data_IF_495504322011
#
_entry.id   IF_495504322011
#
_cell.length_a   1.000
_cell.length_b   1.000
_cell.length_c   1.000
_cell.angle_alpha   90.00
_cell.angle_beta   90.00
_cell.angle_gamma   90.00
#
_symmetry.space_group_name_H-M   'P 1'
#
loop_
_entity.id
_entity.type
_entity.pdbx_description
1 polymer ?
#
# COMPACT_ATOMS: atom_id res chain seq x y z
N UNK A 1 14.11 68.93 13.58
CA UNK A 1 12.16 68.60 12.90
C UNK A 1 12.52 68.05 12.25
N UNK A 2 12.47 66.44 11.91
CA UNK A 2 12.29 66.14 10.30
C UNK A 2 11.12 65.61 10.07
N UNK A 3 10.34 66.26 9.14
CA UNK A 3 9.62 65.72 8.69
C UNK A 3 9.17 65.19 7.48
N UNK A 4 9.52 63.69 7.87
CA UNK A 4 9.38 62.33 6.89
C UNK A 4 7.71 62.37 6.73
N UNK A 5 7.58 62.83 5.20
CA UNK A 5 5.70 62.61 4.59
C UNK A 5 5.66 61.33 4.85
N UNK A 6 3.71 61.21 4.96
CA UNK A 6 3.43 60.42 5.29
C UNK A 6 3.48 59.29 4.47
N UNK A 7 3.71 57.56 4.66
CA UNK A 7 3.70 56.35 3.29
C UNK A 7 2.42 56.08 3.07
N UNK A 8 2.20 56.90 2.42
CA UNK A 8 0.61 56.14 1.78
C UNK A 8 0.79 54.65 1.50
N UNK A 9 0.46 53.92 2.50
CA UNK A 9 0.17 52.40 2.66
C UNK A 9 -1.13 52.32 1.28
N UNK A 10 -0.22 51.88 -0.05
CA UNK A 10 -1.00 51.23 -1.31
C UNK A 10 -1.59 49.59 -0.86
N UNK A 11 -2.38 49.94 -0.31
CA UNK A 11 -2.90 48.40 0.12
C UNK A 11 -3.10 47.24 -0.95
N UNK A 12 -2.23 46.63 -1.56
CA UNK A 12 -2.33 46.02 -2.42
C UNK A 12 -3.68 45.06 -2.48
N UNK A 13 -5.06 45.54 -1.52
CA UNK A 13 -5.61 44.33 -2.03
C UNK A 13 -6.12 43.82 -3.72
N UNK A 14 -6.28 42.59 -3.57
CA UNK A 14 -6.63 42.09 -4.93
C UNK A 14 -8.04 42.74 -5.00
N UNK A 15 -8.12 43.27 -6.70
CA UNK A 15 -9.20 44.12 -7.32
C UNK A 15 -10.38 43.12 -7.04
N UNK A 16 -11.38 43.81 -6.47
CA UNK A 16 -12.63 42.76 -6.60
C UNK A 16 -13.54 42.53 -7.40
N UNK A 17 -13.07 42.57 -8.52
CA UNK A 17 -13.57 42.01 -9.95
C UNK A 17 -12.73 40.94 -9.96
N UNK A 18 -11.61 40.61 -10.02
CA UNK A 18 -10.42 39.65 -10.42
C UNK A 18 -11.32 38.63 -9.54
N UNK A 19 -11.54 38.40 -8.26
CA UNK A 19 -12.05 37.75 -7.06
C UNK A 19 -13.52 37.29 -7.76
N UNK A 20 -14.55 38.24 -7.84
CA UNK A 20 -15.70 37.99 -8.46
C UNK A 20 -15.83 37.01 -9.83
N UNK A 21 -14.76 37.25 -10.98
CA UNK A 21 -14.34 36.74 -11.90
C UNK A 21 -13.77 34.86 -11.52
N UNK A 22 -13.06 34.87 -10.90
CA UNK A 22 -12.42 33.98 -10.16
C UNK A 22 -13.56 33.02 -9.57
N UNK A 23 -14.31 33.66 -8.66
CA UNK A 23 -15.96 32.39 -7.97
C UNK A 23 -16.52 32.15 -9.33
N UNK A 24 -16.73 33.53 -9.92
CA UNK A 24 -17.39 32.88 -11.15
C UNK A 24 -17.63 31.50 -11.82
N UNK A 25 -16.18 31.49 -12.39
CA UNK A 25 -15.63 30.56 -13.09
C UNK A 25 -15.12 29.53 -12.46
N UNK A 26 -14.74 29.35 -11.39
CA UNK A 26 -14.78 28.03 -10.16
C UNK A 26 -16.02 27.84 -9.90
N UNK A 27 -17.33 28.36 -9.45
CA UNK A 27 -18.61 27.68 -9.50
C UNK A 27 -19.27 27.36 -10.71
N UNK A 28 -19.07 27.79 -12.19
CA UNK A 28 -19.08 27.20 -13.54
C UNK A 28 -18.70 25.60 -13.48
N UNK A 29 -17.02 25.59 -13.11
CA UNK A 29 -16.36 24.69 -13.07
C UNK A 29 -16.67 23.61 -12.50
N UNK A 30 -17.05 23.69 -11.19
CA UNK A 30 -17.52 22.79 -10.22
C UNK A 30 -19.27 22.38 -10.60
N UNK A 31 -20.08 22.95 -10.92
CA UNK A 31 -21.29 22.86 -11.71
C UNK A 31 -20.55 21.97 -12.81
N UNK A 32 -20.26 22.29 -13.94
CA UNK A 32 -19.80 21.45 -15.29
C UNK A 32 -18.87 20.20 -14.60
N UNK A 33 -18.18 20.32 -13.77
CA UNK A 33 -17.67 18.80 -13.54
C UNK A 33 -18.41 18.22 -12.30
N UNK A 34 -19.68 18.37 -11.67
CA UNK A 34 -20.47 17.60 -10.85
C UNK A 34 -21.58 16.81 -11.86
N UNK A 35 -22.31 17.96 -12.76
CA UNK A 35 -22.92 17.27 -13.68
C UNK A 35 -22.23 16.34 -14.56
N UNK A 36 -21.09 16.16 -15.41
CA UNK A 36 -19.99 15.63 -16.09
C UNK A 36 -19.92 14.48 -14.90
N UNK A 37 -19.55 13.87 -13.99
CA UNK A 37 -19.43 13.32 -13.01
C UNK A 37 -21.13 12.48 -12.86
N UNK A 38 -21.74 12.92 -12.37
CA UNK A 38 -23.27 12.28 -12.39
C UNK A 38 -23.86 11.72 -13.67
N UNK A 39 -23.65 12.31 -15.04
CA UNK A 39 -23.58 11.80 -15.91
C UNK A 39 -23.24 10.60 -16.40
N UNK A 40 -21.78 10.74 -16.28
CA UNK A 40 -20.54 9.30 -16.12
C UNK A 40 -21.31 8.28 -15.57
N UNK A 41 -21.59 8.28 -14.16
CA UNK A 41 -21.77 7.67 -13.17
C UNK A 41 -23.36 6.75 -13.53
N UNK A 42 -24.04 7.72 -14.03
CA UNK A 42 -25.35 6.99 -14.68
C UNK A 42 -25.70 6.25 -15.64
N UNK A 43 -24.86 6.62 -16.46
CA UNK A 43 -24.26 6.64 -17.84
C UNK A 43 -24.10 4.56 -17.45
N UNK A 44 -22.73 4.69 -16.89
CA UNK A 44 -22.03 3.54 -16.65
C UNK A 44 -23.01 2.69 -15.57
N UNK A 45 -23.71 3.02 -14.46
CA UNK A 45 -24.36 2.31 -13.95
C UNK A 45 -25.36 1.89 -14.78
N UNK A 46 -25.84 2.08 -15.40
CA UNK A 46 -27.23 1.67 -16.39
C UNK A 46 -26.62 0.59 -17.24
N UNK A 47 -24.94 0.54 -17.93
CA UNK A 47 -24.92 -0.42 -19.02
C UNK A 47 -24.42 -1.34 -17.84
N UNK A 48 -23.68 -1.12 -16.37
CA UNK A 48 -23.31 -2.29 -15.97
C UNK A 48 -24.66 -3.05 -15.56
N UNK A 49 -25.69 -2.72 -15.35
CA UNK A 49 -27.26 -3.75 -14.73
C UNK A 49 -27.84 -4.25 -15.84
N UNK A 50 -27.06 -3.77 -16.93
CA UNK A 50 -27.49 -4.72 -18.02
C UNK A 50 -26.94 -6.34 -18.53
N UNK A 51 -25.77 -6.33 -17.55
CA UNK A 51 -25.10 -7.76 -17.69
C UNK A 51 -25.13 -8.67 -16.02
N UNK A 52 -26.00 -9.16 -15.98
CA UNK A 52 -26.62 -10.08 -14.41
C UNK A 52 -25.18 -10.90 -14.12
N UNK A 53 -24.72 -11.89 -14.96
CA UNK A 53 -22.89 -12.13 -14.28
C UNK A 53 -21.94 -11.17 -14.80
N UNK A 54 -22.00 -10.32 -14.66
CA UNK A 54 -20.76 -8.99 -15.20
C UNK A 54 -21.10 -8.72 -13.42
N UNK A 55 -20.33 -7.54 -13.76
CA UNK A 55 -20.12 -6.43 -12.64
C UNK A 55 -20.88 -5.77 -12.20
N UNK A 56 -22.09 -5.27 -11.63
CA UNK A 56 -23.09 -5.15 -11.36
C UNK A 56 -23.12 -3.36 -11.29
N UNK A 57 -22.31 -3.05 -10.21
CA UNK A 57 -21.98 -1.47 -9.83
C UNK A 57 -20.82 -1.02 -10.00
N UNK A 58 -20.45 -0.26 -10.33
CA UNK A 58 -19.39 1.11 -10.43
C UNK A 58 -18.22 0.82 -9.44
N UNK A 59 -18.72 0.88 -8.57
CA UNK A 59 -18.34 0.54 -7.19
C UNK A 59 -17.36 -0.61 -7.15
N UNK A 60 -17.86 -2.03 -7.69
CA UNK A 60 -17.79 -2.88 -7.22
C UNK A 60 -16.21 -3.11 -9.05
N UNK A 61 -16.73 -2.46 -9.77
CA UNK A 61 -15.74 -2.47 -11.28
C UNK A 61 -14.33 -1.92 -10.52
N UNK A 62 -14.84 -0.58 -9.70
CA UNK A 62 -13.31 -0.39 -9.36
C UNK A 62 -12.42 -0.80 -8.14
N UNK A 63 -13.30 -1.53 -7.37
CA UNK A 63 -12.75 -2.59 -6.31
C UNK A 63 -11.89 -3.21 -7.32
N UNK A 64 -12.62 -4.13 -8.02
CA UNK A 64 -11.78 -5.46 -8.77
C UNK A 64 -10.86 -4.70 -9.34
N UNK A 65 -10.50 -3.63 -10.24
CA UNK A 65 -9.53 -3.22 -11.01
C UNK A 65 -8.73 -3.07 -9.92
N UNK A 66 -9.12 -2.13 -8.63
CA UNK A 66 -7.72 -2.27 -7.61
C UNK A 66 -7.49 -3.21 -7.15
N UNK A 67 -7.91 -4.20 -6.69
CA UNK A 67 -7.79 -5.63 -6.52
C UNK A 67 -6.93 -6.42 -7.28
N UNK A 68 -7.19 -6.50 -8.35
CA UNK A 68 -6.13 -6.55 -9.69
C UNK A 68 -4.66 -6.45 -9.47
N UNK A 69 -4.92 -4.97 -9.51
CA UNK A 69 -3.43 -4.61 -9.37
C UNK A 69 -2.85 -4.84 -8.09
N UNK A 70 -3.46 -4.34 -7.08
CA UNK A 70 -2.45 -5.31 -5.49
C UNK A 70 -2.36 -6.26 -5.67
N UNK A 71 -3.28 -7.42 -6.23
CA UNK A 71 -2.82 -9.05 -6.23
C UNK A 71 -1.55 -8.98 -7.36
N UNK A 72 -1.49 -8.20 -8.22
CA UNK A 72 -0.23 -8.66 -9.08
C UNK A 72 1.04 -7.85 -8.60
N UNK A 73 0.86 -7.00 -8.00
CA UNK A 73 2.07 -6.53 -6.95
C UNK A 73 2.46 -7.15 -6.01
N UNK A 74 1.40 -7.56 -5.31
CA UNK A 74 1.97 -8.74 -4.44
C UNK A 74 2.16 -10.19 -4.98
N UNK A 75 1.94 -10.78 -5.99
CA UNK A 75 2.30 -11.84 -6.59
C UNK A 75 3.72 -11.53 -7.37
N UNK A 76 4.26 -10.49 -7.59
CA UNK A 76 5.78 -9.93 -7.63
C UNK A 76 6.25 -10.04 -6.28
N UNK A 77 5.92 -9.48 -5.38
CA UNK A 77 6.57 -9.48 -3.85
C UNK A 77 6.52 -11.34 -3.74
N UNK A 78 5.96 -12.13 -3.88
CA UNK A 78 6.12 -13.26 -3.18
C UNK A 78 6.97 -13.97 -4.13
N UNK A 79 6.64 -13.88 -5.74
CA UNK A 79 8.09 -14.64 -6.69
C UNK A 79 9.49 -13.90 -6.06
N UNK A 80 9.52 -12.15 -5.75
CA UNK A 80 10.71 -11.98 -5.20
C UNK A 80 11.52 -12.90 -4.23
N UNK A 81 10.47 -12.94 -3.15
CA UNK A 81 10.70 -14.23 -2.02
C UNK A 81 11.04 -15.11 -2.30
N UNK A 82 10.36 -16.01 -3.15
CA UNK A 82 10.99 -17.40 -3.72
C UNK A 82 11.76 -17.73 -4.06
N UNK A 83 12.30 -16.40 -5.27
CA UNK A 83 13.94 -16.44 -5.40
C UNK A 83 14.79 -16.17 -5.19
N UNK A 84 14.75 -15.55 -3.91
CA UNK A 84 15.57 -15.14 -2.93
C UNK A 84 15.65 -16.21 -2.12
N UNK A 85 14.86 -17.11 -1.54
CA UNK A 85 15.30 -18.09 -0.79
C UNK A 85 15.98 -19.56 -1.84
N UNK A 86 15.31 -19.60 -3.08
CA UNK A 86 16.02 -20.36 -4.27
C UNK A 86 17.31 -19.92 -4.17
N UNK A 87 17.58 -18.69 -4.60
CA UNK A 87 19.14 -18.30 -4.39
C UNK A 87 19.90 -18.72 -3.03
N UNK A 88 19.16 -18.49 -2.11
CA UNK A 88 20.09 -19.50 -0.63
C UNK A 88 20.03 -20.83 -0.56
N UNK A 89 19.14 -21.73 -0.97
CA UNK A 89 18.85 -22.96 -1.52
C UNK A 89 20.52 -23.30 -2.45
N UNK A 90 20.73 -22.81 -3.54
CA UNK A 90 21.33 -23.05 -4.30
C UNK A 90 22.94 -22.51 -3.81
N UNK A 91 23.08 -21.45 -3.00
CA UNK A 91 24.47 -21.39 -2.32
C UNK A 91 24.73 -22.25 -1.15
N UNK A 92 23.81 -22.46 -0.57
CA UNK A 92 23.61 -24.10 0.43
C UNK A 92 23.67 -25.23 -0.19
N UNK A 93 23.94 -25.74 -1.58
CA UNK A 93 23.76 -26.52 -2.23
C UNK A 93 25.75 -26.70 -3.00
N UNK A 94 25.80 -25.38 -3.47
CA UNK A 94 27.10 -24.99 -3.98
C UNK A 94 28.47 -25.42 -2.55
N UNK A 95 28.06 -24.81 -1.17
CA UNK A 95 28.60 -25.25 -0.47
C UNK A 95 29.07 -26.38 0.14
N UNK A 96 27.57 -27.84 -0.08
CA UNK A 96 27.53 -28.91 0.22
C UNK A 96 28.64 -29.23 -0.52
N UNK A 97 28.41 -29.24 -2.10
CA UNK A 97 29.38 -29.91 -3.35
C UNK A 97 31.10 -29.55 -2.64
N UNK A 98 30.86 -28.48 -2.61
CA UNK A 98 32.70 -28.07 -1.79
C UNK A 98 32.85 -28.91 -0.91
N UNK A 99 32.39 -29.06 0.21
CA UNK A 99 32.29 -29.65 1.56
C UNK A 99 32.91 -31.08 1.14
N UNK A 100 31.95 -31.96 -0.07
CA UNK A 100 31.77 -33.28 -0.49
C UNK A 100 33.21 -33.67 -1.15
N UNK A 101 34.03 -32.72 -2.10
CA UNK A 101 34.90 -32.70 -3.02
C UNK A 101 35.87 -32.40 -1.71
N UNK A 102 36.16 -31.74 -0.85
CA UNK A 102 37.01 -31.69 0.17
C UNK A 102 37.08 -32.70 1.02
N UNK A 103 36.19 -33.72 1.95
CA UNK A 103 36.26 -34.42 2.14
C UNK A 103 36.36 -35.85 1.42
N UNK A 104 36.01 -36.02 0.10
CA UNK A 104 36.71 -36.79 -0.60
C UNK A 104 38.65 -37.15 -1.74
N UNK A 105 38.69 -35.79 -1.05
CA UNK A 105 39.99 -35.37 -1.24
C UNK A 105 40.84 -35.90 -0.03
N UNK A 106 40.47 -35.19 1.55
CA UNK A 106 41.29 -35.70 2.43
C UNK A 106 40.90 -37.82 2.31
N UNK A 107 39.83 -38.12 2.23
CA UNK A 107 39.96 -39.54 2.30
C UNK A 107 40.70 -39.97 1.58
N UNK A 108 40.98 -39.67 0.97
CA UNK A 108 41.81 -40.51 -0.76
C UNK A 108 43.08 -40.01 -0.11
N UNK A 109 43.60 -38.99 0.50
CA UNK A 109 45.46 -38.99 1.41
C UNK A 109 45.25 -39.78 2.47
N UNK A 110 44.08 -40.08 3.30
CA UNK A 110 44.52 -41.17 4.12
C UNK A 110 44.48 -42.49 3.78
N UNK A 111 43.70 -43.07 2.74
CA UNK A 111 43.99 -43.97 1.99
C UNK A 111 45.37 -44.10 1.66
N UNK A 112 45.87 -43.13 0.93
CA UNK A 112 47.51 -42.82 0.37
C UNK A 112 48.50 -43.20 1.78
N UNK A 113 48.15 -42.00 2.41
CA UNK A 113 48.69 -41.97 3.80
C UNK A 113 49.06 -43.86 4.72
N UNK A 114 47.41 -44.43 4.63
CA UNK A 114 47.65 -45.69 4.88
C UNK A 114 48.38 -46.85 4.34
N UNK A 115 48.22 -46.86 2.57
CA UNK A 115 49.06 -48.03 2.29
C UNK A 115 50.49 -47.40 2.33
N UNK A 116 50.88 -46.25 2.38
CA UNK A 116 52.41 -45.94 2.20
C UNK A 116 52.72 -46.85 3.90
N UNK A 117 51.95 -46.49 5.00
CA UNK A 117 52.55 -47.08 6.30
C UNK A 117 52.46 -48.49 6.09
N UNK A 118 51.60 -49.36 5.45
CA UNK A 118 51.69 -50.55 4.96
C UNK A 118 52.37 -51.20 4.50
N UNK A 119 52.72 -50.64 3.63
CA UNK A 119 54.42 -50.57 2.98
C UNK A 119 55.55 -50.65 3.77
N UNK A 120 55.58 -49.73 4.68
CA UNK A 120 57.17 -49.89 5.84
C UNK A 120 56.67 -50.53 7.01
N UNK A 121 55.79 -51.34 7.00
CA UNK A 121 55.05 -52.45 7.98
C UNK A 121 55.17 -53.33 7.17
N UNK A 122 55.59 -53.96 5.61
CA UNK A 122 55.99 -54.87 5.06
C UNK A 122 57.02 -54.86 5.20
N UNK A 123 57.55 -53.69 4.82
CA UNK A 123 59.29 -53.60 4.86
C UNK A 123 59.88 -53.88 6.01
N UNK A 124 59.69 -53.31 7.49
CA UNK A 124 59.93 -53.58 8.56
C UNK A 124 59.82 -54.78 8.84
N UNK A 125 58.94 -56.03 8.60
CA UNK A 125 58.85 -57.10 8.99
C UNK A 125 59.72 -57.86 8.19
N UNK A 126 60.20 -57.82 7.18
CA UNK A 126 61.77 -58.55 6.83
C UNK A 126 62.71 -58.22 7.52
N UNK A 127 62.95 -57.25 8.62
CA UNK A 127 63.80 -56.48 9.40
C UNK A 127 63.66 -57.24 10.84
N UNK A 128 62.32 -57.73 10.99
CA UNK A 128 61.68 -58.13 12.51
C UNK A 128 62.85 -59.24 12.70
N UNK A 129 62.89 -59.34 14.06
CA UNK A 129 63.00 -61.20 14.70
C UNK A 129 61.84 -61.71 14.88
N UNK A 130 61.68 -63.24 14.51
CA UNK A 130 60.81 -64.30 13.80
C UNK A 130 59.75 -64.05 14.76
N UNK A 131 59.95 -64.27 16.14
CA UNK A 131 58.67 -63.82 17.15
C UNK A 131 57.96 -63.04 17.18
N UNK A 132 58.15 -61.78 16.16
CA UNK A 132 57.37 -60.89 16.06
C UNK A 132 56.61 -61.07 15.00
N UNK A 133 57.12 -61.78 13.69
CA UNK A 133 56.18 -62.01 12.75
C UNK A 133 54.90 -62.54 12.95
N UNK A 134 54.88 -63.76 14.17
CA UNK A 134 53.17 -63.62 14.24
C UNK A 134 52.36 -62.71 14.97
N UNK A 135 52.49 -61.52 15.61
CA UNK A 135 52.33 -60.01 15.49
C UNK A 135 52.06 -59.41 14.56
N UNK A 136 52.93 -59.59 13.49
CA UNK A 136 52.76 -58.56 12.65
C UNK A 136 51.42 -59.09 11.50
N UNK A 137 51.86 -60.75 11.38
CA UNK A 137 50.66 -61.26 10.76
C UNK A 137 49.48 -61.27 10.93
N UNK A 138 48.72 -61.03 11.98
CA UNK A 138 47.64 -60.55 12.72
C UNK A 138 47.38 -59.53 11.95
N UNK A 139 48.17 -58.31 12.19
CA UNK A 139 47.82 -56.59 11.36
C UNK A 139 46.98 -57.09 9.72
N UNK A 140 48.49 -58.13 9.27
CA UNK A 140 48.17 -57.67 8.28
C UNK A 140 47.04 -58.89 6.96
N UNK A 141 46.92 -59.86 8.33
CA UNK A 141 45.91 -61.15 7.86
C UNK A 141 44.37 -60.96 7.75
N UNK A 142 44.02 -59.81 8.44
CA UNK A 142 42.60 -59.10 8.91
C UNK A 142 41.43 -58.63 7.79
N UNK A 143 40.53 -58.69 7.77
CA UNK A 143 39.66 -58.58 6.20
C UNK A 143 39.76 -56.87 5.94
N UNK A 144 39.75 -56.61 4.56
CA UNK A 144 40.09 -55.71 3.94
C UNK A 144 38.89 -54.73 4.26
N UNK A 145 38.21 -54.01 5.74
CA UNK A 145 36.89 -53.18 5.61
C UNK A 145 37.92 -51.85 6.31
N UNK A 146 38.68 -51.89 6.84
CA UNK A 146 39.53 -50.54 7.34
C UNK A 146 41.18 -50.69 7.69
N UNK A 147 41.20 -50.13 6.16
CA UNK A 147 42.77 -49.73 5.67
C UNK A 147 43.45 -48.94 6.40
N UNK A 148 42.58 -47.70 7.29
CA UNK A 148 43.43 -46.45 7.81
C UNK A 148 43.30 -47.47 9.27
N UNK A 149 42.32 -48.14 9.55
CA UNK A 149 42.30 -48.39 11.27
C UNK A 149 43.81 -49.33 11.19
N UNK A 150 43.86 -50.25 10.51
CA UNK A 150 44.61 -51.27 10.47
C UNK A 150 46.23 -50.47 10.03
N UNK A 151 46.13 -49.54 9.11
CA UNK A 151 47.67 -48.38 9.33
C UNK A 151 47.70 -47.92 10.64
N UNK A 152 47.22 -47.45 11.51
CA UNK A 152 47.16 -46.92 12.50
C UNK A 152 47.87 -47.89 13.43
N UNK A 153 47.05 -49.08 13.91
CA UNK A 153 47.46 -50.15 14.60
C UNK A 153 48.87 -50.96 14.29
N UNK A 154 48.98 -50.79 12.61
CA UNK A 154 50.53 -51.36 11.87
C UNK A 154 51.59 -50.32 12.56
N UNK A 155 51.25 -49.23 12.17
CA UNK A 155 52.03 -47.73 13.04
C UNK A 155 52.37 -47.87 14.49
N UNK A 156 51.52 -48.58 15.21
CA UNK A 156 51.46 -48.57 16.84
C UNK A 156 52.35 -49.57 16.60
N UNK A 157 52.00 -50.71 16.51
CA UNK A 157 53.39 -52.17 16.31
C UNK A 157 55.01 -51.82 16.09
N UNK A 158 55.15 -50.98 14.81
CA UNK A 158 56.05 -50.37 15.01
C UNK A 158 56.87 -49.60 15.19
N UNK A 159 56.31 -48.84 16.07
CA UNK A 159 57.03 -48.14 17.33
C UNK A 159 57.45 -48.84 18.40
N UNK A 160 56.54 -50.20 18.67
CA UNK A 160 56.91 -50.59 19.68
C UNK A 160 57.77 -51.44 19.49
N UNK A 161 57.75 -52.40 18.37
CA UNK A 161 59.01 -53.34 17.87
C UNK A 161 60.26 -53.21 18.27
N UNK A 162 60.78 -54.55 18.94
CA UNK A 162 61.85 -55.43 19.39
C UNK A 162 62.77 -55.43 18.54
N UNK A 163 64.07 -54.44 17.70
CA UNK A 163 64.88 -55.38 16.78
C UNK A 163 65.97 -56.37 17.97
N UNK A 164 66.50 -56.66 16.63
CA UNK A 164 68.10 -57.62 17.75
C UNK A 164 69.05 -56.39 17.83
N UNK A 165 68.97 -56.25 18.98
CA UNK A 165 70.03 -55.14 19.48
C UNK A 165 71.42 -55.55 19.20
N UNK A 166 71.67 -57.08 19.57
CA UNK A 166 72.47 -57.98 20.34
C UNK A 166 73.80 -58.04 19.24
N UNK A 167 73.73 -58.04 17.57
CA UNK A 167 74.62 -57.94 16.42
C UNK A 167 74.64 -57.18 15.38
N UNK A 168 73.65 -56.14 15.23
CA UNK A 168 73.18 -55.12 14.04
C UNK A 168 74.11 -54.05 13.58
N UNK A 169 74.20 -54.40 12.46
CA UNK A 169 74.56 -53.59 11.47
C UNK A 169 74.00 -52.57 11.62
N UNK A 170 75.33 -51.00 11.56
CA UNK A 170 74.85 -49.85 11.88
C UNK A 170 73.79 -49.58 10.75
N UNK A 171 74.27 -50.02 9.94
CA UNK A 171 73.00 -50.19 8.29
C UNK A 171 71.34 -50.08 8.99
N UNK A 172 71.84 -50.80 9.62
CA UNK A 172 69.94 -51.73 9.65
C UNK A 172 69.78 -50.77 10.61
N UNK A 173 69.99 -50.33 11.70
CA UNK A 173 69.58 -49.15 12.83
C UNK A 173 69.17 -47.88 12.61
N UNK A 174 69.37 -47.65 11.24
CA UNK A 174 69.67 -46.43 10.83
C UNK A 174 68.30 -46.53 9.20
N UNK A 175 68.25 -47.47 8.63
CA UNK A 175 67.33 -48.04 8.11
C UNK A 175 65.83 -48.23 8.98
N UNK A 176 65.85 -48.78 10.16
CA UNK A 176 64.69 -49.14 11.12
C UNK A 176 64.25 -47.13 11.51
N UNK A 177 65.50 -46.69 12.34
CA UNK A 177 65.27 -45.24 13.18
C UNK A 177 64.26 -44.17 11.32
N UNK A 178 65.44 -44.33 10.48
CA UNK A 178 64.40 -43.92 9.32
C UNK A 178 62.60 -44.55 8.76
N UNK A 179 62.38 -45.67 8.78
CA UNK A 179 61.47 -46.25 8.86
C UNK A 179 60.18 -45.28 10.15
N UNK A 180 60.75 -45.84 11.62
CA UNK A 180 59.89 -45.60 12.07
C UNK A 180 59.56 -43.65 12.31
N UNK A 181 60.44 -42.48 12.11
CA UNK A 181 60.64 -41.45 11.45
C UNK A 181 59.24 -41.18 10.51
N UNK A 182 59.39 -41.97 9.32
CA UNK A 182 58.66 -42.02 8.26
C UNK A 182 56.69 -42.18 8.53
N UNK A 183 56.86 -43.57 9.49
CA UNK A 183 55.96 -43.99 10.41
C UNK A 183 54.94 -42.92 10.88
N UNK A 184 55.75 -42.50 11.94
CA UNK A 184 55.02 -41.55 12.82
C UNK A 184 54.91 -40.08 12.25
N UNK A 185 55.68 -39.83 11.08
CA UNK A 185 54.91 -38.64 10.49
C UNK A 185 53.77 -38.77 9.57
N UNK A 186 53.66 -39.97 8.67
CA UNK A 186 52.33 -40.05 7.79
C UNK A 186 51.38 -40.25 9.27
N UNK A 187 51.69 -40.93 10.39
CA UNK A 187 50.68 -41.56 11.56
C UNK A 187 50.06 -39.92 11.72
N UNK A 188 51.32 -38.85 11.98
CA UNK A 188 49.97 -37.38 12.63
C UNK A 188 49.60 -36.84 11.51
N UNK A 189 50.00 -37.29 10.16
CA UNK A 189 49.52 -37.22 8.88
C UNK A 189 47.79 -37.16 8.96
N UNK A 190 47.59 -38.45 9.10
CA UNK A 190 46.82 -39.34 9.45
C UNK A 190 45.20 -39.07 10.44
N UNK A 191 45.98 -38.60 11.55
CA UNK A 191 45.65 -37.96 12.54
C UNK A 191 44.99 -36.54 12.44
N UNK A 192 45.91 -35.56 12.09
CA UNK A 192 45.28 -34.28 11.74
C UNK A 192 44.45 -34.24 10.33
N UNK A 193 44.29 -34.92 8.95
CA UNK A 193 43.49 -35.07 8.36
C UNK A 193 41.97 -35.80 8.82
N UNK A 194 41.96 -37.00 10.01
CA UNK A 194 41.22 -36.97 10.60
C UNK A 194 40.30 -35.96 11.19
N UNK A 195 40.79 -34.90 12.19
CA UNK A 195 40.21 -34.29 13.01
C UNK A 195 39.32 -33.02 11.57
N UNK A 196 40.65 -33.03 10.77
CA UNK A 196 39.66 -31.73 9.60
C UNK A 196 38.54 -32.75 9.21
N UNK A 197 38.54 -33.87 8.26
CA UNK A 197 37.13 -34.65 8.00
C UNK A 197 36.31 -34.55 9.28
N UNK A 198 36.49 -34.93 10.80
CA UNK A 198 35.25 -34.40 11.71
C UNK A 198 35.04 -33.23 11.44
N UNK A 199 36.11 -31.98 11.79
CA UNK A 199 34.86 -30.97 10.96
C UNK A 199 33.99 -30.18 9.71
N UNK A 200 34.81 -30.82 8.43
CA UNK A 200 34.39 -30.90 7.62
C UNK A 200 32.43 -31.84 7.80
N UNK A 201 32.74 -33.04 8.35
CA UNK A 201 31.59 -33.48 8.56
C UNK A 201 29.87 -32.81 9.22
N UNK A 202 30.91 -32.21 10.71
CA UNK A 202 29.98 -31.32 11.13
C UNK A 202 29.70 -30.06 10.73
N UNK A 203 30.14 -29.16 9.53
CA UNK A 203 29.57 -28.33 8.51
C UNK A 203 28.72 -28.95 7.54
N UNK A 204 28.76 -29.51 6.89
CA UNK A 204 28.19 -30.28 6.32
C UNK A 204 26.66 -31.04 6.85
N UNK A 205 26.56 -31.20 8.19
CA UNK A 205 25.47 -31.38 8.73
C UNK A 205 25.02 -30.02 8.59
N UNK A 206 25.50 -29.08 9.15
CA UNK A 206 25.05 -27.73 9.57
C UNK A 206 24.30 -26.79 8.74
N UNK A 207 25.01 -27.18 7.16
CA UNK A 207 24.92 -26.57 5.78
C UNK A 207 23.26 -27.35 5.61
N UNK A 208 23.43 -28.70 5.34
CA UNK A 208 22.45 -29.53 5.04
C UNK A 208 21.00 -28.83 5.76
N UNK A 209 21.82 -29.20 7.29
CA UNK A 209 20.18 -28.33 8.45
C UNK A 209 19.75 -26.80 7.62
N UNK A 210 20.78 -25.93 7.05
CA UNK A 210 20.42 -24.92 6.90
C UNK A 210 19.33 -24.86 5.34
N UNK A 211 19.95 -25.65 4.35
CA UNK A 211 19.46 -26.11 3.47
C UNK A 211 17.81 -26.11 3.71
N UNK A 212 17.94 -27.28 4.29
CA UNK A 212 16.14 -27.99 5.17
C UNK A 212 15.38 -26.52 5.57
N UNK A 213 15.98 -25.66 6.51
CA UNK A 213 15.08 -24.64 7.12
C UNK A 213 15.06 -23.60 5.82
N UNK A 214 15.47 -23.99 4.56
CA UNK A 214 15.46 -22.82 3.23
C UNK A 214 14.32 -23.55 2.86
N UNK A 215 14.27 -24.55 2.34
CA UNK A 215 13.28 -25.72 1.80
C UNK A 215 11.76 -25.58 2.14
N UNK A 216 12.18 -25.92 3.96
CA UNK A 216 10.72 -25.13 4.53
C UNK A 216 9.91 -23.66 4.45
N UNK A 217 11.11 -22.99 4.70
CA UNK A 217 10.47 -21.18 4.13
C UNK A 217 10.38 -20.84 2.85
N UNK A 218 10.34 -21.61 1.32
CA UNK A 218 9.97 -21.45 0.39
C UNK A 218 8.55 -21.93 0.37
N UNK A 219 7.95 -23.19 1.34
CA UNK A 219 6.38 -23.27 0.98
C UNK A 219 5.47 -21.97 1.20
N UNK A 220 5.54 -21.39 2.22
CA UNK A 220 4.43 -20.23 2.70
C UNK A 220 4.38 -19.48 1.34
N UNK A 221 5.31 -18.48 1.07
CA UNK A 221 5.50 -17.87 0.13
C UNK A 221 4.84 -18.12 -1.49
N UNK A 222 5.38 -19.74 -2.03
CA UNK A 222 4.36 -20.34 -3.00
C UNK A 222 2.96 -20.64 -2.93
N UNK A 223 2.78 -20.86 -1.67
CA UNK A 223 0.89 -21.37 -1.24
C UNK A 223 0.38 -20.03 -1.57
N UNK A 224 0.89 -18.76 -1.03
CA UNK A 224 0.36 -17.49 -0.63
C UNK A 224 0.68 -17.08 -2.75
N UNK A 225 1.52 -17.32 -3.39
CA UNK A 225 1.28 -16.43 -4.91
C UNK A 225 -0.12 -17.62 -5.48
N UNK A 226 0.24 -19.07 -5.45
CA UNK A 226 -0.63 -19.96 -5.64
C UNK A 226 -2.19 -19.58 -6.00
N UNK A 227 -2.41 -19.29 -4.25
CA UNK A 227 -3.76 -18.26 -3.67
C UNK A 227 -4.19 -17.39 -4.53
N UNK A 228 -2.83 -16.47 -4.33
CA UNK A 228 -3.45 -14.75 -5.22
C UNK A 228 -3.52 -14.99 -6.61
N UNK A 229 -2.73 -15.95 -7.60
CA UNK A 229 -2.80 -16.46 -8.51
C UNK A 229 -4.12 -16.84 -9.52
N UNK A 230 -5.07 -18.20 -8.35
CA UNK A 230 -6.34 -17.99 -8.30
C UNK A 230 -7.17 -17.11 -8.35
N UNK A 231 -7.36 -16.45 -7.13
CA UNK A 231 -7.61 -15.28 -6.83
C UNK A 231 -7.87 -14.19 -8.07
N UNK A 232 -6.63 -14.30 -8.39
CA UNK A 232 -6.55 -13.30 -9.47
C UNK A 232 -7.30 -13.58 -10.75
N UNK A 233 -7.75 -15.28 -11.35
CA UNK A 233 -8.02 -15.60 -12.45
C UNK A 233 -9.19 -15.68 -12.55
N UNK A 234 -10.36 -15.49 -11.23
CA UNK A 234 -11.71 -15.41 -10.75
C UNK A 234 -11.28 -13.74 -10.83
N UNK A 235 -11.09 -12.50 -10.69
CA UNK A 235 -11.19 -11.28 -10.77
C UNK A 235 -11.05 -11.24 -12.11
N UNK A 236 -10.43 -11.40 -13.00
CA UNK A 236 -9.84 -11.01 -14.04
C UNK A 236 -11.05 -11.51 -15.17
N UNK A 237 -11.62 -12.84 -14.80
CA UNK A 237 -12.87 -13.29 -15.53
C UNK A 237 -14.02 -12.39 -15.46
N UNK A 238 -13.86 -11.98 -13.93
CA UNK A 238 -15.35 -11.00 -13.74
C UNK A 238 -15.23 -9.47 -14.58
N UNK A 239 -13.58 -9.44 -14.71
CA UNK A 239 -13.58 -8.04 -15.10
C UNK A 239 -13.46 -8.03 -16.87
N UNK A 240 -13.20 -9.27 -17.54
CA UNK A 240 -12.90 -9.50 -18.55
C UNK A 240 -13.90 -9.71 -19.40
N UNK A 241 -15.20 -10.05 -18.76
CA UNK A 241 -17.03 -9.52 -19.44
C UNK A 241 -17.24 -8.10 -19.23
N UNK A 242 -16.67 -7.21 -18.80
CA UNK A 242 -16.50 -5.80 -19.07
C UNK A 242 -15.52 -4.97 -19.52
N UNK A 243 -15.54 -5.50 -20.92
CA UNK A 243 -13.90 -4.96 -21.48
C UNK A 243 -13.93 -3.48 -21.97
N UNK A 244 -14.91 -3.06 -22.51
CA UNK A 244 -15.46 -1.65 -22.54
C UNK A 244 -14.98 -0.60 -21.65
N UNK A 245 -15.93 -1.03 -20.47
CA UNK A 245 -15.95 0.20 -19.31
C UNK A 245 -14.64 -0.11 -18.40
N UNK A 246 -13.50 -1.20 -18.09
CA UNK A 246 -12.26 -1.61 -17.48
C UNK A 246 -11.66 -0.27 -18.73
N UNK A 247 -11.57 -0.40 -19.99
CA UNK A 247 -11.39 0.41 -20.48
C UNK A 247 -11.17 2.00 -20.99
N UNK A 248 -12.83 2.58 -20.22
CA UNK A 248 -13.28 3.69 -20.00
C UNK A 248 -12.45 3.76 -18.53
N UNK A 249 -12.52 2.89 -17.85
CA UNK A 249 -11.43 3.46 -16.58
C UNK A 249 -10.01 3.93 -16.75
N UNK A 250 -9.23 2.94 -17.29
CA UNK A 250 -8.28 3.14 -17.64
C UNK A 250 -7.79 4.47 -18.48
N UNK A 251 -8.72 4.92 -19.17
CA UNK A 251 -8.73 6.28 -19.91
C UNK A 251 -8.80 7.21 -19.10
N UNK A 252 -9.97 6.97 -18.12
CA UNK A 252 -10.11 8.16 -17.13
C UNK A 252 -9.03 8.00 -16.47
N UNK A 253 -8.57 7.27 -15.68
CA UNK A 253 -7.39 7.29 -14.72
C UNK A 253 -6.20 8.11 -15.36
N UNK A 254 -6.11 7.58 -16.61
CA UNK A 254 -4.82 8.34 -17.48
C UNK A 254 -5.21 10.05 -18.04
N UNK A 255 -6.20 10.70 -18.07
CA UNK A 255 -6.08 11.83 -18.16
C UNK A 255 -5.44 13.06 -16.61
N UNK A 256 -4.95 14.09 -17.44
CA UNK A 256 -4.29 14.81 -15.99
C UNK A 256 -5.72 15.44 -15.42
N UNK A 257 -5.34 15.09 -13.93
CA UNK A 257 -7.02 15.44 -12.96
C UNK A 257 -8.19 14.51 -12.99
N UNK A 258 -7.67 13.48 -14.03
CA UNK A 258 -8.39 12.29 -14.08
C UNK A 258 -8.83 11.44 -12.62
N UNK A 259 -8.09 11.20 -11.50
CA UNK A 259 -8.17 10.96 -10.84
C UNK A 259 -8.76 11.96 -9.33
N UNK A 260 -8.93 13.17 -9.99
CA UNK A 260 -9.88 13.75 -9.08
C UNK A 260 -11.48 13.70 -9.44
N UNK A 261 -11.35 13.55 -11.10
CA UNK A 261 -12.93 13.34 -11.16
C UNK A 261 -13.00 11.79 -11.08
N UNK A 262 -12.47 10.81 -11.17
CA UNK A 262 -12.69 9.56 -11.01
C UNK A 262 -13.19 9.28 -9.32
N UNK A 263 -12.81 10.32 -8.44
CA UNK A 263 -12.81 10.51 -7.47
C UNK A 263 -14.33 10.98 -7.18
N UNK A 264 -15.01 11.85 -7.46
CA UNK A 264 -15.81 12.44 -7.60
C UNK A 264 -17.33 10.91 -8.03
N UNK A 265 -16.93 10.77 -9.37
CA UNK A 265 -17.80 10.28 -9.92
C UNK A 265 -17.83 8.51 -8.92
N UNK A 266 -17.24 8.33 -7.92
CA UNK A 266 -16.89 7.31 -6.96
C UNK A 266 -17.98 7.38 -6.18
N UNK A 267 -18.54 9.07 -5.74
CA UNK A 267 -19.38 8.93 -5.06
C UNK A 267 -20.62 8.87 -5.23
N UNK A 268 -21.69 8.32 -4.57
CA UNK A 268 -23.15 8.20 -4.11
C UNK A 268 -23.57 9.29 -5.31
N UNK A 269 -24.57 9.12 -5.80
CA UNK A 269 -25.46 10.02 -6.94
C UNK A 269 -25.74 10.92 -5.70
N UNK A 270 -26.31 10.85 -4.66
CA UNK A 270 -27.33 11.81 -3.94
C UNK A 270 -25.83 13.09 -3.37
N UNK A 271 -24.54 12.87 -3.17
CA UNK A 271 -23.56 13.30 -2.78
C UNK A 271 -23.75 14.34 -4.26
N UNK A 272 -23.56 13.85 -5.08
CA UNK A 272 -22.69 14.27 -6.46
C UNK A 272 -24.48 15.22 -6.58
N UNK A 273 -25.78 15.12 -6.70
CA UNK A 273 -26.75 16.01 -6.46
C UNK A 273 -26.29 17.02 -5.95
N UNK A 274 -26.42 16.78 -4.85
CA UNK A 274 -26.61 17.85 -3.25
C UNK A 274 -24.64 18.48 -3.98
N UNK A 275 -23.61 17.87 -4.15
CA UNK A 275 -22.67 19.19 -4.87
C UNK A 275 -22.93 19.96 -5.69
N UNK A 276 -23.71 19.16 -6.73
CA UNK A 276 -24.37 20.16 -7.68
C UNK A 276 -25.38 21.56 -7.67
N UNK A 277 -25.98 21.36 -6.57
CA UNK A 277 -26.86 22.08 -5.94
C UNK A 277 -26.64 22.75 -5.22
N UNK A 278 -25.21 22.92 -4.40
CA UNK A 278 -24.72 23.94 -3.42
C UNK A 278 -23.80 24.97 -4.87
N UNK A 279 -22.92 23.83 -5.60
CA UNK A 279 -22.23 25.00 -6.90
C UNK A 279 -23.41 25.53 -7.25
N UNK A 280 -24.56 25.39 -7.65
CA UNK A 280 -25.33 26.10 -8.20
C UNK A 280 -25.93 26.86 -7.80
N UNK A 281 -26.28 27.02 -6.28
CA UNK A 281 -26.55 28.10 -5.40
C UNK A 281 -25.58 29.40 -5.13
N UNK A 282 -24.72 28.93 -5.29
CA UNK A 282 -22.88 29.46 -5.14
C UNK A 282 -22.89 29.99 -6.29
N UNK A 283 -23.70 29.74 -7.47
CA UNK A 283 -23.98 30.36 -9.13
C UNK A 283 -24.36 31.16 -9.31
N UNK A 284 -25.73 30.96 -8.68
CA UNK A 284 -26.94 32.21 -8.11
C UNK A 284 -26.34 33.08 -7.72
N UNK A 285 -25.64 32.91 -6.53
CA UNK A 285 -25.23 34.06 -5.59
C UNK A 285 -24.34 34.85 -6.34
N UNK A 286 -23.25 34.21 -6.76
CA UNK A 286 -22.22 35.08 -7.54
C UNK A 286 -22.55 36.09 -8.29
N UNK A 287 -23.38 35.34 -9.29
CA UNK A 287 -24.37 36.22 -10.52
C UNK A 287 -25.49 37.47 -10.38
N UNK A 288 -26.09 36.97 -9.08
CA UNK A 288 -27.00 38.30 -8.73
C UNK A 288 -25.67 39.39 -7.82
N UNK A 289 -25.08 38.56 -7.34
CA UNK A 289 -23.87 40.17 -6.56
C UNK A 289 -23.19 40.67 -7.89
N UNK A 290 -22.70 39.71 -9.02
CA UNK A 290 -22.19 40.74 -10.66
C UNK A 290 -22.96 41.64 -11.10
N UNK A 291 -24.50 41.30 -11.09
CA UNK A 291 -25.50 42.36 -11.65
C UNK A 291 -25.23 43.63 -10.45
N UNK A 292 -25.41 43.48 -9.24
CA UNK A 292 -24.89 45.00 -8.49
C UNK A 292 -23.61 45.89 -8.93
N UNK A 293 -22.58 45.33 -9.81
CA UNK A 293 -21.56 45.92 -10.17
C UNK A 293 -21.97 46.46 -11.15
N UNK A 294 -22.52 48.00 -11.05
CA UNK A 294 -22.55 49.04 -11.97
C UNK A 294 -21.30 49.86 -12.24
N UNK A 295 -20.80 49.77 -13.62
CA UNK A 295 -19.39 50.85 -13.78
C UNK A 295 -19.87 52.18 -13.24
N UNK A 296 -18.99 52.36 -11.93
CA UNK A 296 -18.73 53.31 -11.60
C UNK A 296 -18.54 53.23 -9.65
N UNK A 297 -19.15 52.49 -9.69
CA UNK A 297 -19.79 52.10 -8.11
C UNK A 297 -18.15 51.30 -7.04
N UNK A 298 -17.11 51.69 -7.83
CA UNK A 298 -16.06 50.53 -7.36
C UNK A 298 -15.34 50.81 -6.09
N UNK A 299 -16.02 51.70 -5.17
CA UNK A 299 -15.40 52.06 -4.09
C UNK A 299 -16.59 51.52 -2.58
N UNK A 300 -17.41 51.05 -2.87
CA UNK A 300 -17.94 50.77 -1.77
C UNK A 300 -18.76 49.13 -1.54
N UNK A 301 -18.19 48.02 -2.50
CA UNK A 301 -18.65 46.74 -2.52
C UNK A 301 -17.56 46.24 -1.85
N UNK A 302 -17.75 45.45 -0.61
CA UNK A 302 -16.88 44.93 0.05
C UNK A 302 -16.74 43.44 -0.30
N UNK A 303 -15.59 42.66 -0.20
CA UNK A 303 -15.44 41.03 -0.24
C UNK A 303 -16.21 40.41 0.84
N UNK A 304 -17.00 40.82 1.95
CA UNK A 304 -17.15 40.40 3.15
C UNK A 304 -18.89 40.30 2.37
N UNK A 305 -19.26 41.31 1.39
CA UNK A 305 -20.77 40.63 1.22
C UNK A 305 -20.93 39.53 0.09
N UNK A 306 -19.56 39.74 -1.03
CA UNK A 306 -19.47 38.54 -1.86
C UNK A 306 -19.59 37.09 -1.15
N UNK A 307 -18.54 36.95 -0.03
CA UNK A 307 -18.73 35.91 1.01
C UNK A 307 -20.40 35.33 1.69
N UNK A 308 -20.61 36.56 2.03
CA UNK A 308 -22.04 36.50 2.70
C UNK A 308 -23.50 36.11 2.06
N UNK A 309 -23.07 36.33 0.23
CA UNK A 309 -24.31 36.30 -0.63
C UNK A 309 -24.13 35.08 -0.92
N UNK A 310 -22.41 34.60 -0.77
CA UNK A 310 -22.44 33.25 -1.79
C UNK A 310 -23.01 32.18 -0.40
N UNK A 311 -22.37 32.30 1.09
CA UNK A 311 -23.02 31.65 1.86
C UNK A 311 -24.85 31.07 1.86
N UNK A 312 -25.54 32.70 1.45
CA UNK A 312 -26.53 32.41 1.35
C UNK A 312 -27.47 31.71 0.44
N UNK A 313 -26.94 31.95 -0.88
CA UNK A 313 -26.86 30.91 -1.76
C UNK A 313 -26.30 29.49 -1.78
N UNK A 314 -25.47 29.59 -0.99
CA UNK A 314 -25.46 27.53 -0.47
C UNK A 314 -26.54 27.22 0.75
N UNK A 315 -26.76 28.13 1.57
CA UNK A 315 -27.56 27.39 2.58
C UNK A 315 -29.17 27.29 2.11
N UNK A 316 -29.36 28.25 1.13
CA UNK A 316 -30.85 28.07 0.62
C UNK A 316 -30.97 27.03 -0.48
N UNK A 317 -29.76 26.83 -0.97
CA UNK A 317 -29.31 25.49 -1.73
C UNK A 317 -29.76 24.32 -1.02
N UNK A 318 -29.05 24.42 -0.38
CA UNK A 318 -28.99 22.70 0.89
C UNK A 318 -30.20 22.74 1.35
N UNK A 319 -31.38 24.03 1.77
CA UNK A 319 -32.38 24.00 2.19
C UNK A 319 -33.35 23.06 1.40
N UNK A 320 -33.19 23.86 -0.39
CA UNK A 320 -34.14 23.20 -1.28
C UNK A 320 -33.54 21.52 -1.18
N UNK A 321 -32.67 21.39 -1.43
CA UNK A 321 -32.01 19.95 -1.95
C UNK A 321 -32.94 19.17 -0.49
N UNK A 322 -32.85 19.61 0.82
CA UNK A 322 -33.41 18.54 1.98
C UNK A 322 -34.61 18.67 1.88
N UNK A 323 -35.43 19.55 1.51
CA UNK A 323 -37.07 19.79 1.45
C UNK A 323 -37.04 19.17 0.09
N UNK A 324 -36.88 18.90 -0.64
CA UNK A 324 -36.76 18.45 -2.19
C UNK A 324 -36.69 16.41 -1.62
N UNK A 325 -35.80 16.36 -0.92
CA UNK A 325 -35.61 14.76 -0.38
C UNK A 325 -36.36 14.34 0.32
N UNK A 326 -37.05 15.31 1.13
CA UNK A 326 -37.43 14.97 2.27
C UNK A 326 -39.16 14.88 1.76
N UNK A 327 -39.62 15.62 0.77
CA UNK A 327 -40.99 15.84 -0.05
C UNK A 327 -40.85 14.09 -0.54
N UNK A 328 -40.40 14.08 -0.94
CA UNK A 328 -39.58 12.47 -2.04
C UNK A 328 -40.30 11.40 -1.12
N UNK A 329 -39.52 11.52 0.23
CA UNK A 329 -39.03 10.25 1.21
C UNK A 329 -40.66 10.02 1.49
N UNK A 330 -41.89 11.25 1.82
CA UNK A 330 -42.47 11.19 2.35
C UNK A 330 -43.61 10.63 0.90
N UNK A 331 -43.59 10.76 -0.12
CA UNK A 331 -44.60 10.49 -1.41
C UNK A 331 -43.83 9.18 -1.96
N UNK A 332 -42.88 8.55 -1.45
CA UNK A 332 -42.97 6.84 -1.89
C UNK A 332 -42.34 5.97 -0.87
N UNK A 333 -43.11 6.27 0.72
CA UNK A 333 -43.64 5.97 1.85
C UNK A 333 -45.28 5.31 1.23
N UNK A 334 -45.74 5.90 0.07
CA UNK A 334 -46.86 5.21 -0.42
C UNK A 334 -47.22 4.58 -1.23
N UNK A 335 -45.72 4.37 -2.03
CA UNK A 335 -45.84 3.66 -3.77
C UNK A 335 -44.57 2.43 -3.56
N UNK A 336 -45.52 1.04 -3.17
CA UNK A 336 -44.98 -0.10 -3.13
C UNK A 336 -43.36 -0.37 -3.62
N UNK A 337 -42.56 -1.51 -3.48
CA UNK A 337 -41.13 -1.35 -3.42
C UNK A 337 -40.19 -1.49 -4.39
N UNK A 338 -40.99 -0.81 -5.22
CA UNK A 338 -39.98 -0.82 -6.99
C UNK A 338 -40.18 -0.07 -8.06
N UNK A 339 -40.34 1.60 -7.30
CA UNK A 339 -40.12 2.90 -8.04
C UNK A 339 -39.44 3.58 -6.78
N UNK A 340 -37.84 3.36 -6.86
CA UNK A 340 -37.10 5.07 -6.73
C UNK A 340 -37.74 5.79 -7.53
N UNK A 341 -38.51 7.00 -6.94
CA UNK A 341 -38.85 7.76 -7.93
C UNK A 341 -37.37 8.85 -7.77
N UNK A 342 -36.76 9.21 -8.67
CA UNK A 342 -35.12 9.94 -8.84
C UNK A 342 -35.75 11.08 -8.76
N UNK A 343 -35.61 12.38 -8.13
CA UNK A 343 -35.64 13.97 -8.73
C UNK A 343 -34.70 13.71 -9.89
N UNK A 344 -34.93 14.35 -10.79
CA UNK A 344 -34.21 15.11 -11.81
C UNK A 344 -33.21 15.95 -11.13
N UNK A 345 -31.72 16.05 -11.19
CA UNK A 345 -30.61 16.62 -10.52
C UNK A 345 -31.14 18.32 -11.51
N UNK A 346 -31.22 18.00 -12.64
CA UNK A 346 -31.45 19.48 -13.32
C UNK A 346 -32.35 20.23 -12.76
N UNK A 347 -33.65 19.48 -12.26
CA UNK A 347 -34.82 20.31 -12.03
C UNK A 347 -34.36 20.81 -10.09
N UNK A 348 -33.64 20.09 -9.79
CA UNK A 348 -33.05 20.48 -8.07
C UNK A 348 -32.52 21.48 -8.36
N UNK A 349 -30.73 21.00 -9.43
CA UNK A 349 -29.73 22.53 -9.56
C UNK A 349 -30.34 23.73 -10.01
N UNK A 350 -31.50 23.71 -10.45
CA UNK A 350 -32.20 25.09 -11.58
C UNK A 350 -32.85 25.66 -10.10
N UNK A 351 -33.59 25.66 -9.48
CA UNK A 351 -34.62 25.43 -8.49
C UNK A 351 -33.34 25.99 -7.21
N UNK A 352 -32.44 25.53 -7.47
CA UNK A 352 -31.38 25.88 -6.29
C UNK A 352 -30.47 27.12 -6.94
N UNK A 353 -30.27 26.98 -7.87
CA UNK A 353 -29.60 28.33 -8.76
C UNK A 353 -30.51 29.39 -8.88
N UNK A 354 -31.97 29.65 -9.03
CA UNK A 354 -32.94 30.29 -8.49
C UNK A 354 -32.88 31.09 -7.30
N UNK A 355 -32.92 30.23 -6.74
CA UNK A 355 -33.01 30.37 -5.13
C UNK A 355 -32.05 31.26 -4.94
N UNK A 356 -31.01 30.64 -4.85
CA UNK A 356 -29.17 31.61 -4.91
C UNK A 356 -29.50 32.80 -5.82
N UNK A 357 -29.93 32.72 -6.71
CA UNK A 357 -30.08 34.42 -7.41
C UNK A 357 -30.79 35.24 -6.94
N UNK A 358 -32.21 34.37 -6.43
CA UNK A 358 -33.09 35.43 -5.82
C UNK A 358 -32.71 35.47 -4.20
N UNK A 359 -31.74 34.96 -3.69
CA UNK A 359 -31.55 35.12 -2.20
C UNK A 359 -31.94 36.46 -1.30
N UNK A 360 -30.82 37.65 -2.09
CA UNK A 360 -30.64 38.77 -1.77
C UNK A 360 -31.86 39.39 -1.28
N UNK A 361 -32.85 39.47 -2.61
CA UNK A 361 -34.06 39.75 -2.35
C UNK A 361 -34.79 39.64 -1.49
N UNK A 362 -34.98 38.07 -1.52
CA UNK A 362 -36.13 37.26 -0.29
C UNK A 362 -35.32 37.69 1.14
N UNK A 363 -33.74 37.68 1.20
CA UNK A 363 -33.68 37.72 2.74
C UNK A 363 -33.85 39.20 2.91
N UNK A 364 -33.86 40.06 2.00
CA UNK A 364 -34.15 41.78 2.62
C UNK A 364 -35.67 41.49 2.78
N UNK A 365 -36.40 41.18 1.84
CA UNK A 365 -38.14 40.81 1.90
C UNK A 365 -38.51 40.40 3.54
N UNK A 366 -37.93 39.15 4.08
CA UNK A 366 -37.82 38.76 5.43
C UNK A 366 -37.32 39.43 6.35
N UNK A 367 -36.25 39.69 6.10
CA UNK A 367 -35.84 41.22 7.12
C UNK A 367 -37.04 41.91 7.30
N UNK A 368 -37.42 43.12 6.43
CA UNK A 368 -38.31 44.30 6.09
C UNK A 368 -39.50 43.81 7.03
N UNK A 369 -39.73 42.46 6.51
CA UNK A 369 -41.11 41.94 7.39
C UNK A 369 -41.01 41.29 9.08
N UNK A 370 -39.19 41.20 9.40
CA UNK A 370 -39.54 40.99 10.34
C UNK A 370 -39.29 42.48 11.45
N UNK A 371 -38.75 42.99 10.73
CA UNK A 371 -38.78 44.52 11.52
C UNK A 371 -39.88 44.73 11.64
N UNK A 372 -41.12 45.13 10.62
CA UNK A 372 -42.34 45.07 10.70
C UNK A 372 -42.61 44.41 11.54
N UNK A 373 -42.69 43.17 12.06
CA UNK A 373 -43.52 42.75 12.87
C UNK A 373 -43.03 42.86 14.39
N UNK A 374 -41.59 43.36 14.67
CA UNK A 374 -41.09 43.96 16.06
C UNK A 374 -41.16 45.27 16.16
N UNK A 375 -41.45 46.31 15.00
CA UNK A 375 -41.51 47.49 15.43
C UNK A 375 -43.00 48.30 15.82
N UNK A 376 -43.65 46.99 15.75
CA UNK A 376 -44.94 47.06 16.47
C UNK A 376 -45.18 47.23 18.07
N UNK A 377 -44.43 47.93 18.96
CA UNK A 377 -44.69 47.18 20.47
C UNK A 377 -43.73 48.48 21.06
N UNK A 378 -43.81 49.81 20.74
CA UNK A 378 -42.81 51.12 21.24
C UNK A 378 -43.68 52.37 20.42
N UNK A 379 -44.74 52.35 21.07
CA UNK A 379 -45.65 53.91 20.89
C UNK A 379 -46.36 54.05 22.33
N UNK A 380 -45.78 54.50 23.72
CA UNK A 380 -46.19 54.66 24.59
C UNK A 380 -47.34 56.06 24.24
N UNK A 381 -48.55 55.82 24.87
CA UNK A 381 -49.32 56.85 24.25
C UNK A 381 -49.13 57.92 25.01
N UNK A 382 -49.57 59.19 24.48
CA UNK A 382 -50.51 60.57 24.44
C UNK A 382 -52.25 60.41 24.77
N UNK A 383 -52.83 59.77 25.64
CA UNK A 383 -53.78 60.04 25.87
C UNK A 383 -53.64 60.94 27.57
N UNK A 384 -53.87 62.22 27.19
CA UNK A 384 -54.47 63.12 28.39
C UNK A 384 -55.15 64.00 27.93
N UNK A 385 -56.43 64.11 28.25
CA UNK A 385 -57.10 64.68 28.29
C UNK A 385 -57.38 66.65 27.96
N UNK A 386 -57.75 67.68 27.64
CA UNK A 386 -57.92 68.83 28.27
C UNK A 386 -58.94 69.72 28.11
N UNK A 387 -60.00 70.09 28.09
CA UNK A 387 -61.03 70.72 28.28
C UNK A 387 -62.21 70.60 27.73
N UNK A 388 -63.79 70.24 29.03
CA UNK A 388 -64.54 70.95 29.54
C UNK A 388 -64.56 72.70 29.09
N UNK A 389 -66.08 72.26 28.46
CA UNK A 389 -67.18 73.15 28.72
C UNK A 389 -66.79 74.85 28.69
N UNK A 390 -67.64 74.87 27.38
CA UNK A 390 -68.13 76.69 27.94
C UNK A 390 -69.47 76.80 27.04
N UNK A 391 -70.69 76.38 28.10
CA UNK A 391 -72.25 76.95 27.72
C UNK A 391 -72.72 78.07 27.08
N UNK A 392 -73.63 77.82 25.96
CA UNK A 392 -74.99 78.54 25.90
C UNK A 392 -74.83 79.87 25.16
N UNK A 393 -75.29 80.41 24.69
CA UNK A 393 -76.86 81.22 23.95
C UNK A 393 -76.21 82.16 23.25
N UNK A 394 -77.57 82.45 22.36
CA UNK A 394 -78.31 83.50 21.91
C UNK A 394 -77.44 84.04 20.45
N UNK A 395 -79.10 83.40 19.74
CA UNK A 395 -79.74 84.88 19.23
C UNK A 395 -80.09 84.99 17.44
N UNK A 396 -80.92 85.59 17.16
CA UNK A 396 -81.57 85.08 15.84
C UNK A 396 -81.36 86.50 14.68
N UNK A 397 -81.61 85.39 13.32
CA UNK A 397 -82.56 86.57 12.86
C UNK A 397 -81.84 87.44 11.55
N UNK A 398 -82.28 87.21 10.27
CA UNK A 398 -81.96 87.95 8.90
C UNK A 398 -82.63 87.05 7.93
#
# INVERSE_FOLDING_TARGET
>A
MTDTPPVVRQDRGVPLGILVVFFYIAAVLAVFMGFAAYITRSEWEGHLATDPEGVQNLDNLIFLTQREEEMATEIVRQEGLVREVDRQIDEANDRIRELESSKNRLETANWQAAAAIMTHFRTARLLAHPDEHQRMDRVIGAEKSDVVAKAAEAATLLTTLQFDDDEGDPRQQEKIAVLRNSVATISAEIAENRTRLDGIETDLRTVQSTRDRHLEARSPPLKRREALAAEAVLVHEKLAKNPIDRARLGVLRSIMGGWLFLGLVSWPTIFLTLLVTIAAGSLGAVVSFSRSFRPGSWGEVSASRLFVGLGEGMAAAIAIFLFSGAGMLVLTQGAGPQKEVELSPYSVAFIAFLSGFMAEDAFTRIQEAGRNLFKSKDAPGNAVSDHAGDEAQGDAGG
#
